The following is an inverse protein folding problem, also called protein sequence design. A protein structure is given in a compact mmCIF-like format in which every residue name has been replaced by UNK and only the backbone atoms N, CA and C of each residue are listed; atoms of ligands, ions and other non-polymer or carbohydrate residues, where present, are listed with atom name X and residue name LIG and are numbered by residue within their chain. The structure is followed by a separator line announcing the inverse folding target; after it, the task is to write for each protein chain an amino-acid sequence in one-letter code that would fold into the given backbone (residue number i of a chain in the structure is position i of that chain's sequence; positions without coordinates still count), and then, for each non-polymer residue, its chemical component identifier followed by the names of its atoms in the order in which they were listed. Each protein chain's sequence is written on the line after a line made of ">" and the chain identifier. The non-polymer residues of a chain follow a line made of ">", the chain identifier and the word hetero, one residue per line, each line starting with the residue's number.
data_IF_695738782234
#
_entry.id   IF_695738782234
#
_cell.length_a   1.000
_cell.length_b   1.000
_cell.length_c   1.000
_cell.angle_alpha   90.00
_cell.angle_beta   90.00
_cell.angle_gamma   90.00
#
_symmetry.space_group_name_H-M   'P 1'
#
loop_
_entity.id
_entity.type
_entity.pdbx_description
1 polymer ?
2 water ?
#
# COMPACT_ATOMS: atom_id res chain seq x y z
N UNK A 1 -14.28 -2.29 22.80
CA UNK A 1 -13.68 -2.05 24.14
C UNK A 1 -12.16 -2.09 24.04
N UNK A 2 -11.51 -0.98 24.39
CA UNK A 2 -10.05 -0.88 24.31
C UNK A 2 -9.51 -0.25 25.59
N UNK A 3 -8.83 -1.03 26.41
CA UNK A 3 -8.25 -0.53 27.65
C UNK A 3 -6.75 -0.78 27.70
N UNK A 4 -6.31 -1.75 26.91
CA UNK A 4 -4.89 -2.09 26.81
C UNK A 4 -4.68 -2.68 25.43
N UNK A 5 -3.74 -2.09 24.69
CA UNK A 5 -3.45 -2.52 23.35
C UNK A 5 -2.17 -3.33 23.15
N UNK A 6 -2.30 -4.50 22.56
CA UNK A 6 -1.15 -5.33 22.27
C UNK A 6 -0.85 -5.09 20.80
N UNK A 7 0.38 -4.68 20.51
CA UNK A 7 0.80 -4.40 19.14
C UNK A 7 1.41 -5.66 18.54
N UNK A 8 0.68 -6.30 17.62
CA UNK A 8 1.16 -7.51 16.99
C UNK A 8 2.03 -7.17 15.79
N UNK A 9 3.02 -6.30 16.00
CA UNK A 9 3.91 -5.95 14.93
C UNK A 9 5.26 -5.47 15.46
N UNK A 10 6.05 -4.82 14.60
CA UNK A 10 7.38 -4.37 14.98
C UNK A 10 7.82 -3.18 14.13
N UNK A 11 9.11 -2.88 14.21
CA UNK A 11 9.67 -1.80 13.42
C UNK A 11 9.01 -0.45 13.58
N UNK A 12 9.07 0.35 12.52
CA UNK A 12 8.49 1.69 12.54
C UNK A 12 6.98 1.71 12.79
N UNK A 13 6.24 0.76 12.23
CA UNK A 13 4.80 0.76 12.43
C UNK A 13 4.43 0.50 13.89
N UNK A 14 5.19 -0.33 14.59
CA UNK A 14 4.90 -0.59 16.00
C UNK A 14 5.07 0.70 16.81
N UNK A 15 6.08 1.48 16.42
CA UNK A 15 6.35 2.76 17.07
C UNK A 15 5.20 3.73 16.80
N UNK A 16 4.75 3.76 15.55
CA UNK A 16 3.64 4.62 15.14
C UNK A 16 2.39 4.32 15.96
N UNK A 17 2.07 3.03 16.08
CA UNK A 17 0.91 2.60 16.85
C UNK A 17 1.07 2.91 18.33
N UNK A 18 2.24 2.63 18.88
CA UNK A 18 2.49 2.90 20.29
C UNK A 18 2.33 4.40 20.61
N UNK A 19 2.81 5.26 19.72
CA UNK A 19 2.68 6.69 19.96
C UNK A 19 1.22 7.12 20.01
N UNK A 20 0.42 6.60 19.07
CA UNK A 20 -1.01 6.93 19.05
C UNK A 20 -1.63 6.53 20.39
N UNK A 21 -1.33 5.32 20.85
CA UNK A 21 -1.84 4.83 22.12
C UNK A 21 -1.42 5.71 23.30
N UNK A 22 -0.14 6.07 23.35
CA UNK A 22 0.37 6.90 24.44
C UNK A 22 -0.38 8.23 24.46
N UNK A 23 -0.65 8.78 23.28
CA UNK A 23 -1.38 10.04 23.19
C UNK A 23 -2.81 9.88 23.73
N UNK A 24 -3.39 8.70 23.55
CA UNK A 24 -4.74 8.44 24.03
C UNK A 24 -4.72 8.03 25.51
N UNK A 25 -3.52 7.77 26.03
CA UNK A 25 -3.41 7.37 27.43
C UNK A 25 -3.74 5.90 27.60
N UNK A 26 -3.51 5.11 26.56
CA UNK A 26 -3.78 3.68 26.57
C UNK A 26 -2.48 2.89 26.75
N UNK A 27 -2.39 2.07 27.82
CA UNK A 27 -1.19 1.28 28.05
C UNK A 27 -0.97 0.33 26.87
N UNK A 28 0.29 0.04 26.56
CA UNK A 28 0.59 -0.84 25.44
C UNK A 28 1.41 -2.06 25.80
N UNK A 29 1.31 -3.08 24.94
CA UNK A 29 2.05 -4.32 25.11
C UNK A 29 2.76 -4.64 23.80
N UNK A 30 4.06 -4.85 23.89
CA UNK A 30 4.86 -5.17 22.72
C UNK A 30 5.32 -6.62 22.73
N UNK A 31 5.51 -7.19 21.54
CA UNK A 31 6.02 -8.54 21.40
C UNK A 31 7.25 -8.43 20.49
N UNK A 32 8.17 -9.38 20.62
CA UNK A 32 9.38 -9.36 19.80
C UNK A 32 10.14 -10.67 19.85
N UNK A 33 11.06 -10.84 18.90
CA UNK A 33 11.90 -12.01 18.86
C UNK A 33 13.21 -11.64 19.55
N UNK A 34 13.94 -12.63 20.04
CA UNK A 34 15.19 -12.36 20.72
C UNK A 34 16.17 -11.55 19.88
N UNK A 35 16.17 -11.78 18.57
CA UNK A 35 17.06 -11.08 17.65
C UNK A 35 16.84 -9.57 17.62
N UNK A 36 15.74 -9.10 18.22
CA UNK A 36 15.45 -7.67 18.26
C UNK A 36 15.11 -7.26 19.68
N UNK A 37 15.81 -7.85 20.65
CA UNK A 37 15.57 -7.53 22.05
C UNK A 37 15.85 -6.07 22.38
N UNK A 38 16.57 -5.38 21.50
CA UNK A 38 16.89 -3.96 21.72
C UNK A 38 16.13 -3.05 20.76
N UNK A 39 15.13 -3.61 20.08
CA UNK A 39 14.33 -2.83 19.13
C UNK A 39 13.65 -1.66 19.83
N UNK A 40 13.33 -0.63 19.05
CA UNK A 40 12.69 0.56 19.59
C UNK A 40 11.33 0.33 20.24
N UNK A 41 10.42 -0.36 19.55
CA UNK A 41 9.09 -0.58 20.12
C UNK A 41 9.13 -1.31 21.45
N UNK A 42 10.11 -2.18 21.63
CA UNK A 42 10.27 -2.93 22.87
C UNK A 42 10.50 -1.96 24.02
N UNK A 43 11.35 -0.95 23.79
CA UNK A 43 11.67 0.05 24.80
C UNK A 43 10.53 1.01 25.07
N UNK A 44 9.83 1.41 24.01
CA UNK A 44 8.73 2.36 24.14
C UNK A 44 7.44 1.81 24.76
N UNK A 45 7.21 0.51 24.65
CA UNK A 45 6.00 -0.09 25.21
C UNK A 45 6.03 -0.13 26.75
N UNK A 46 4.85 -0.17 27.36
CA UNK A 46 4.72 -0.25 28.81
C UNK A 46 5.08 -1.67 29.27
N UNK A 47 4.72 -2.65 28.46
CA UNK A 47 4.98 -4.06 28.70
C UNK A 47 5.56 -4.60 27.40
N UNK A 48 6.47 -5.57 27.50
CA UNK A 48 7.07 -6.14 26.30
C UNK A 48 7.46 -7.60 26.55
N UNK A 49 7.05 -8.48 25.65
CA UNK A 49 7.35 -9.90 25.82
C UNK A 49 8.02 -10.54 24.61
N UNK A 50 9.09 -11.27 24.89
CA UNK A 50 9.84 -11.99 23.87
C UNK A 50 9.12 -13.32 23.67
N UNK A 51 8.62 -13.55 22.46
CA UNK A 51 7.89 -14.78 22.16
C UNK A 51 8.25 -15.29 20.76
N UNK A 52 7.94 -16.56 20.52
CA UNK A 52 8.24 -17.17 19.24
C UNK A 52 9.45 -18.10 19.28
N UNK A 53 9.52 -19.01 18.32
CA UNK A 53 10.62 -19.96 18.23
C UNK A 53 11.52 -19.63 17.04
N UNK A 54 11.11 -18.62 16.28
CA UNK A 54 11.88 -18.13 15.14
C UNK A 54 11.37 -16.72 14.83
N UNK A 55 12.20 -15.88 14.19
CA UNK A 55 11.86 -14.49 13.84
C UNK A 55 10.46 -14.21 13.28
N UNK A 56 9.96 -15.09 12.42
CA UNK A 56 8.64 -14.90 11.83
C UNK A 56 7.50 -15.43 12.70
N UNK A 57 7.75 -16.57 13.36
CA UNK A 57 6.75 -17.19 14.23
C UNK A 57 6.34 -16.25 15.36
N UNK A 58 7.23 -15.34 15.72
CA UNK A 58 6.97 -14.36 16.76
C UNK A 58 5.70 -13.56 16.47
N UNK A 59 5.56 -13.14 15.21
CA UNK A 59 4.43 -12.34 14.78
C UNK A 59 3.33 -13.09 14.02
N UNK A 60 3.53 -14.38 13.73
CA UNK A 60 2.54 -15.12 12.96
C UNK A 60 1.81 -16.21 13.72
N UNK A 61 2.20 -16.46 14.97
CA UNK A 61 1.54 -17.50 15.74
C UNK A 61 0.26 -16.94 16.35
N UNK A 62 -0.84 -17.18 15.64
CA UNK A 62 -2.15 -16.68 16.05
C UNK A 62 -2.60 -16.97 17.48
N UNK A 63 -2.53 -18.24 17.88
CA UNK A 63 -2.96 -18.62 19.22
C UNK A 63 -2.09 -18.10 20.35
N UNK A 64 -0.77 -18.14 20.16
CA UNK A 64 0.13 -17.65 21.21
C UNK A 64 -0.12 -16.18 21.49
N UNK A 65 -0.32 -15.40 20.43
CA UNK A 65 -0.56 -13.98 20.57
C UNK A 65 -1.89 -13.70 21.25
N UNK A 66 -2.93 -14.44 20.88
CA UNK A 66 -4.23 -14.27 21.51
C UNK A 66 -4.11 -14.63 22.99
N UNK A 67 -3.44 -15.74 23.27
CA UNK A 67 -3.27 -16.17 24.66
C UNK A 67 -2.54 -15.13 25.51
N UNK A 68 -1.47 -14.55 24.96
CA UNK A 68 -0.72 -13.55 25.70
C UNK A 68 -1.63 -12.35 26.02
N UNK A 69 -2.34 -11.86 25.02
CA UNK A 69 -3.26 -10.73 25.22
C UNK A 69 -4.19 -11.04 26.38
N UNK A 70 -4.78 -12.23 26.36
CA UNK A 70 -5.69 -12.66 27.41
C UNK A 70 -4.96 -12.74 28.74
N UNK A 71 -3.73 -13.23 28.70
CA UNK A 71 -2.94 -13.36 29.92
C UNK A 71 -2.65 -12.04 30.62
N UNK A 72 -2.33 -10.99 29.85
CA UNK A 72 -2.01 -9.70 30.46
C UNK A 72 -3.15 -8.70 30.43
N UNK A 73 -4.36 -9.15 30.12
CA UNK A 73 -5.48 -8.24 30.11
C UNK A 73 -5.49 -7.20 29.00
N UNK A 74 -5.06 -7.59 27.80
CA UNK A 74 -5.06 -6.71 26.64
C UNK A 74 -6.34 -7.04 25.87
N UNK A 75 -7.31 -6.14 25.88
CA UNK A 75 -8.58 -6.37 25.21
C UNK A 75 -8.68 -5.90 23.77
N UNK A 76 -7.54 -5.51 23.21
CA UNK A 76 -7.51 -5.03 21.84
C UNK A 76 -6.16 -5.34 21.19
N UNK A 77 -6.17 -5.64 19.90
CA UNK A 77 -4.95 -5.94 19.17
C UNK A 77 -4.83 -5.14 17.88
N UNK A 78 -3.71 -4.45 17.72
CA UNK A 78 -3.47 -3.70 16.50
C UNK A 78 -2.39 -4.46 15.72
N UNK A 79 -2.75 -4.99 14.55
CA UNK A 79 -1.85 -5.75 13.68
C UNK A 79 -0.92 -4.94 12.77
N UNK A 80 -1.11 -3.63 12.72
CA UNK A 80 -0.28 -2.81 11.85
C UNK A 80 -0.49 -3.24 10.40
N UNK A 81 0.59 -3.42 9.66
CA UNK A 81 0.49 -3.88 8.27
C UNK A 81 1.37 -5.12 8.08
N UNK A 82 1.00 -5.97 7.14
CA UNK A 82 1.76 -7.18 6.93
C UNK A 82 1.45 -8.17 8.04
N UNK A 83 2.19 -9.27 8.08
CA UNK A 83 1.98 -10.31 9.09
C UNK A 83 0.52 -10.78 9.19
N UNK A 84 -0.10 -10.62 10.36
CA UNK A 84 -1.48 -11.06 10.55
C UNK A 84 -2.53 -9.99 10.27
N UNK A 85 -2.11 -8.86 9.72
CA UNK A 85 -3.01 -7.72 9.44
C UNK A 85 -4.24 -8.07 8.61
N UNK A 86 -4.04 -8.84 7.55
CA UNK A 86 -5.14 -9.21 6.68
C UNK A 86 -5.46 -10.69 6.76
N UNK A 87 -5.27 -11.27 7.94
CA UNK A 87 -5.54 -12.68 8.19
C UNK A 87 -6.95 -12.77 8.76
N UNK A 88 -7.94 -13.06 7.91
CA UNK A 88 -9.33 -13.14 8.35
C UNK A 88 -9.51 -14.12 9.50
N UNK A 89 -8.73 -15.20 9.50
CA UNK A 89 -8.83 -16.21 10.55
C UNK A 89 -8.44 -15.64 11.91
N UNK A 90 -7.31 -14.94 11.96
CA UNK A 90 -6.84 -14.33 13.20
C UNK A 90 -7.88 -13.34 13.73
N UNK A 91 -8.41 -12.52 12.83
CA UNK A 91 -9.42 -11.54 13.21
C UNK A 91 -10.62 -12.25 13.82
N UNK A 92 -11.01 -13.37 13.23
CA UNK A 92 -12.14 -14.16 13.73
C UNK A 92 -11.82 -14.69 15.13
N UNK A 93 -10.64 -15.28 15.27
CA UNK A 93 -10.23 -15.82 16.56
C UNK A 93 -10.23 -14.74 17.65
N UNK A 94 -9.78 -13.53 17.31
CA UNK A 94 -9.77 -12.43 18.28
C UNK A 94 -11.17 -12.15 18.79
N UNK A 95 -12.12 -12.03 17.86
CA UNK A 95 -13.51 -11.76 18.20
C UNK A 95 -14.04 -12.83 19.15
N UNK A 96 -13.88 -14.09 18.77
CA UNK A 96 -14.35 -15.21 19.58
C UNK A 96 -13.74 -15.24 20.98
N UNK A 97 -12.53 -14.69 21.11
CA UNK A 97 -11.85 -14.66 22.40
C UNK A 97 -12.21 -13.42 23.19
N UNK A 98 -13.04 -12.56 22.60
CA UNK A 98 -13.44 -11.34 23.29
C UNK A 98 -12.45 -10.20 23.15
N UNK A 99 -11.54 -10.32 22.19
CA UNK A 99 -10.53 -9.28 21.94
C UNK A 99 -10.91 -8.40 20.75
N UNK A 100 -10.78 -7.09 20.91
CA UNK A 100 -11.11 -6.16 19.84
C UNK A 100 -10.02 -6.08 18.79
N UNK A 101 -10.28 -6.63 17.61
CA UNK A 101 -9.30 -6.56 16.54
C UNK A 101 -9.45 -5.17 15.93
N UNK A 102 -8.35 -4.41 15.92
CA UNK A 102 -8.38 -3.08 15.37
C UNK A 102 -8.24 -3.14 13.86
N UNK A 103 -9.39 -3.30 13.19
CA UNK A 103 -9.44 -3.40 11.75
C UNK A 103 -10.87 -3.71 11.31
N UNK A 104 -11.10 -3.98 10.02
CA UNK A 104 -12.45 -4.28 9.55
C UNK A 104 -12.96 -5.63 10.07
N UNK A 105 -14.22 -5.95 9.78
CA UNK A 105 -14.80 -7.21 10.21
C UNK A 105 -14.06 -8.37 9.53
N UNK A 106 -13.90 -9.49 10.22
CA UNK A 106 -13.19 -10.62 9.63
C UNK A 106 -13.84 -11.12 8.35
N UNK A 107 -15.15 -10.99 8.23
CA UNK A 107 -15.83 -11.43 7.02
C UNK A 107 -15.43 -10.55 5.86
N UNK A 108 -15.26 -9.25 6.14
CA UNK A 108 -14.86 -8.28 5.12
C UNK A 108 -13.43 -8.55 4.68
N UNK A 109 -12.59 -8.91 5.65
CA UNK A 109 -11.19 -9.21 5.35
C UNK A 109 -11.14 -10.46 4.49
N UNK A 110 -12.04 -11.40 4.78
CA UNK A 110 -12.09 -12.64 4.01
C UNK A 110 -12.52 -12.32 2.58
N UNK A 111 -13.62 -11.61 2.43
CA UNK A 111 -14.15 -11.24 1.12
C UNK A 111 -13.12 -10.57 0.24
N UNK A 112 -12.47 -9.55 0.79
CA UNK A 112 -11.47 -8.79 0.06
C UNK A 112 -10.17 -9.55 -0.19
N UNK A 113 -9.95 -10.62 0.57
CA UNK A 113 -8.75 -11.40 0.40
C UNK A 113 -8.79 -12.21 -0.88
N UNK A 114 -9.99 -12.34 -1.45
CA UNK A 114 -10.20 -13.07 -2.70
C UNK A 114 -10.22 -12.03 -3.82
N UNK A 115 -9.03 -11.67 -4.30
CA UNK A 115 -8.87 -10.65 -5.32
C UNK A 115 -9.74 -10.71 -6.56
N UNK A 116 -9.97 -11.90 -7.11
CA UNK A 116 -10.81 -11.99 -8.30
C UNK A 116 -12.26 -11.79 -7.92
N UNK A 117 -12.65 -12.40 -6.82
CA UNK A 117 -14.01 -12.30 -6.35
C UNK A 117 -14.36 -10.90 -5.83
N UNK A 118 -13.41 -10.27 -5.15
CA UNK A 118 -13.67 -8.93 -4.62
C UNK A 118 -13.84 -7.97 -5.80
N UNK A 119 -13.07 -8.18 -6.86
CA UNK A 119 -13.18 -7.32 -8.03
C UNK A 119 -14.60 -7.39 -8.59
N UNK A 120 -15.25 -8.54 -8.42
CA UNK A 120 -16.63 -8.73 -8.90
C UNK A 120 -17.60 -8.03 -7.96
N UNK A 121 -17.30 -8.09 -6.67
CA UNK A 121 -18.15 -7.44 -5.68
C UNK A 121 -18.09 -5.92 -5.90
N UNK A 122 -16.88 -5.38 -6.02
CA UNK A 122 -16.71 -3.95 -6.25
C UNK A 122 -17.37 -3.52 -7.56
N UNK A 123 -17.19 -4.31 -8.60
CA UNK A 123 -17.79 -3.99 -9.89
C UNK A 123 -19.29 -3.81 -9.74
N UNK A 124 -19.94 -4.77 -9.08
CA UNK A 124 -21.38 -4.70 -8.88
C UNK A 124 -21.78 -3.58 -7.94
N UNK A 125 -20.82 -3.05 -7.19
CA UNK A 125 -21.10 -1.95 -6.27
C UNK A 125 -20.95 -0.62 -6.99
N UNK A 126 -20.67 -0.68 -8.29
CA UNK A 126 -20.51 0.55 -9.06
C UNK A 126 -19.08 1.03 -9.22
N UNK A 127 -18.12 0.20 -8.81
CA UNK A 127 -16.71 0.58 -8.91
C UNK A 127 -16.16 0.15 -10.26
N UNK A 128 -15.57 1.09 -11.02
CA UNK A 128 -15.01 0.78 -12.33
C UNK A 128 -13.82 -0.17 -12.26
N UNK A 129 -13.80 -1.13 -13.18
CA UNK A 129 -12.72 -2.10 -13.26
C UNK A 129 -12.26 -2.12 -14.71
N UNK A 130 -11.10 -2.73 -14.97
CA UNK A 130 -10.59 -2.78 -16.33
C UNK A 130 -11.54 -3.63 -17.18
N UNK A 131 -12.08 -3.05 -18.26
CA UNK A 131 -12.99 -3.80 -19.13
C UNK A 131 -12.30 -4.90 -19.93
N UNK A 132 -13.05 -5.95 -20.25
CA UNK A 132 -12.49 -7.06 -20.99
C UNK A 132 -13.58 -8.05 -21.34
N UNK A 133 -13.18 -9.26 -21.72
CA UNK A 133 -14.14 -10.28 -22.08
C UNK A 133 -14.84 -10.86 -20.87
N UNK A 134 -16.11 -11.23 -21.05
CA UNK A 134 -16.92 -11.82 -19.99
C UNK A 134 -16.62 -13.32 -20.03
N UNK A 135 -15.40 -13.69 -19.66
CA UNK A 135 -15.01 -15.08 -19.71
C UNK A 135 -14.32 -15.34 -21.04
N UNK A 136 -14.23 -16.61 -21.43
CA UNK A 136 -13.57 -16.96 -22.68
C UNK A 136 -14.23 -16.33 -23.90
N UNK A 137 -13.43 -15.98 -24.90
CA UNK A 137 -13.94 -15.39 -26.13
C UNK A 137 -14.64 -16.47 -26.95
N UNK A 138 -15.80 -16.12 -27.48
CA UNK A 138 -16.58 -17.06 -28.27
C UNK A 138 -16.01 -17.21 -29.67
N UNK A 139 -15.51 -16.12 -30.23
CA UNK A 139 -14.95 -16.15 -31.58
C UNK A 139 -14.11 -14.92 -31.88
N UNK A 140 -13.55 -14.89 -33.08
CA UNK A 140 -12.72 -13.78 -33.50
C UNK A 140 -13.63 -12.57 -33.74
N UNK A 141 -14.81 -12.84 -34.27
CA UNK A 141 -15.76 -11.77 -34.53
C UNK A 141 -16.16 -11.07 -33.24
N UNK A 142 -16.35 -11.85 -32.18
CA UNK A 142 -16.71 -11.29 -30.88
C UNK A 142 -15.55 -10.50 -30.31
N UNK A 143 -14.33 -10.99 -30.54
CA UNK A 143 -13.14 -10.31 -30.04
C UNK A 143 -12.98 -8.97 -30.75
N UNK A 144 -13.24 -8.93 -32.05
CA UNK A 144 -13.12 -7.70 -32.82
C UNK A 144 -14.16 -6.68 -32.40
N UNK A 145 -15.36 -7.16 -32.08
CA UNK A 145 -16.45 -6.28 -31.66
C UNK A 145 -16.21 -5.77 -30.25
N UNK A 146 -15.68 -6.64 -29.40
CA UNK A 146 -15.39 -6.29 -28.01
C UNK A 146 -14.28 -5.23 -27.94
N UNK A 147 -13.25 -5.41 -28.77
CA UNK A 147 -12.13 -4.48 -28.80
C UNK A 147 -12.56 -3.06 -29.20
N UNK A 148 -13.46 -2.96 -30.16
CA UNK A 148 -13.94 -1.66 -30.63
C UNK A 148 -14.63 -0.86 -29.51
N UNK A 149 -15.44 -1.52 -28.70
CA UNK A 149 -16.10 -0.77 -27.64
C UNK A 149 -15.24 -0.46 -26.42
N UNK A 150 -14.23 -1.29 -26.14
CA UNK A 150 -13.39 -0.99 -24.99
C UNK A 150 -12.23 -0.11 -25.42
N UNK A 151 -11.96 -0.08 -26.72
CA UNK A 151 -10.89 0.75 -27.24
C UNK A 151 -9.50 0.13 -27.20
N UNK A 152 -8.74 0.33 -28.27
CA UNK A 152 -7.37 -0.19 -28.36
C UNK A 152 -6.39 0.72 -27.63
N UNK A 153 -5.24 0.18 -27.20
CA UNK A 153 -4.84 -1.22 -27.36
C UNK A 153 -5.53 -2.19 -26.41
N UNK A 154 -5.48 -3.47 -26.74
CA UNK A 154 -6.08 -4.51 -25.92
C UNK A 154 -5.09 -5.66 -25.72
N UNK A 155 -5.39 -6.54 -24.78
CA UNK A 155 -4.53 -7.68 -24.48
C UNK A 155 -5.25 -9.00 -24.73
N UNK A 156 -4.56 -9.94 -25.37
CA UNK A 156 -5.11 -11.26 -25.64
C UNK A 156 -4.23 -12.27 -24.93
N UNK A 157 -4.83 -13.22 -24.23
CA UNK A 157 -4.02 -14.22 -23.53
C UNK A 157 -4.74 -15.55 -23.34
N UNK A 158 -3.99 -16.63 -23.53
CA UNK A 158 -4.53 -17.98 -23.40
C UNK A 158 -4.45 -18.38 -21.93
N UNK A 159 -5.49 -19.04 -21.43
CA UNK A 159 -5.50 -19.44 -20.03
C UNK A 159 -5.70 -20.95 -19.87
N UNK A 160 -5.61 -21.70 -20.96
CA UNK A 160 -5.76 -23.14 -20.91
C UNK A 160 -4.98 -23.78 -22.05
N UNK A 161 -4.82 -25.10 -22.00
CA UNK A 161 -4.09 -25.80 -23.04
C UNK A 161 -2.58 -25.64 -22.92
N UNK A 162 -1.85 -26.34 -23.79
CA UNK A 162 -0.40 -26.29 -23.76
C UNK A 162 0.18 -25.31 -24.75
N UNK A 163 -0.60 -24.31 -25.12
CA UNK A 163 -0.13 -23.29 -26.05
C UNK A 163 0.55 -22.19 -25.27
N UNK A 164 1.21 -21.28 -25.99
CA UNK A 164 1.91 -20.17 -25.34
C UNK A 164 1.05 -19.36 -24.41
N UNK A 165 1.56 -19.09 -23.21
CA UNK A 165 0.82 -18.33 -22.20
C UNK A 165 1.19 -16.86 -22.11
N UNK A 166 2.14 -16.41 -22.90
CA UNK A 166 2.54 -15.01 -22.86
C UNK A 166 1.42 -14.09 -23.33
N UNK A 167 1.31 -12.93 -22.70
CA UNK A 167 0.29 -11.95 -23.06
C UNK A 167 0.64 -11.35 -24.42
N UNK A 168 -0.37 -11.08 -25.24
CA UNK A 168 -0.14 -10.50 -26.55
C UNK A 168 -0.81 -9.14 -26.70
N UNK A 169 -0.01 -8.11 -26.93
CA UNK A 169 -0.54 -6.76 -27.09
C UNK A 169 -1.04 -6.57 -28.53
N UNK A 170 -2.26 -6.08 -28.66
CA UNK A 170 -2.88 -5.83 -29.96
C UNK A 170 -3.18 -4.33 -30.02
N UNK A 171 -2.49 -3.61 -30.91
CA UNK A 171 -2.68 -2.16 -31.01
C UNK A 171 -3.70 -1.68 -32.05
N UNK A 172 -4.21 -2.60 -32.85
CA UNK A 172 -5.22 -2.31 -33.86
C UNK A 172 -5.85 -3.64 -34.25
N UNK A 173 -6.94 -3.61 -35.00
CA UNK A 173 -7.63 -4.84 -35.39
C UNK A 173 -6.77 -5.85 -36.15
N UNK A 174 -5.85 -5.38 -36.98
CA UNK A 174 -5.02 -6.31 -37.72
C UNK A 174 -4.16 -7.15 -36.76
N UNK A 175 -3.57 -6.49 -35.77
CA UNK A 175 -2.75 -7.20 -34.79
C UNK A 175 -3.61 -8.18 -33.99
N UNK A 176 -4.84 -7.77 -33.69
CA UNK A 176 -5.75 -8.63 -32.94
C UNK A 176 -6.00 -9.91 -33.76
N UNK A 177 -6.36 -9.74 -35.01
CA UNK A 177 -6.62 -10.88 -35.89
C UNK A 177 -5.43 -11.82 -35.94
N UNK A 178 -4.24 -11.27 -36.17
CA UNK A 178 -3.03 -12.08 -36.25
C UNK A 178 -2.70 -12.77 -34.92
N UNK A 179 -2.88 -12.07 -33.81
CA UNK A 179 -2.60 -12.65 -32.51
C UNK A 179 -3.62 -13.73 -32.16
N UNK A 180 -4.86 -13.51 -32.57
CA UNK A 180 -5.92 -14.48 -32.29
C UNK A 180 -5.67 -15.78 -33.04
N UNK A 181 -5.27 -15.67 -34.30
CA UNK A 181 -5.00 -16.85 -35.11
C UNK A 181 -3.78 -17.61 -34.62
N UNK A 182 -2.72 -16.89 -34.28
CA UNK A 182 -1.50 -17.51 -33.78
C UNK A 182 -1.76 -18.24 -32.47
N UNK A 183 -2.57 -17.62 -31.62
CA UNK A 183 -2.90 -18.19 -30.34
C UNK A 183 -3.75 -19.45 -30.45
N UNK A 184 -4.77 -19.41 -31.31
CA UNK A 184 -5.64 -20.57 -31.46
C UNK A 184 -4.91 -21.68 -32.22
N UNK A 185 -3.92 -21.27 -33.00
CA UNK A 185 -3.13 -22.21 -33.76
C UNK A 185 -2.29 -23.02 -32.78
N UNK A 186 -1.68 -22.32 -31.82
CA UNK A 186 -0.86 -22.98 -30.81
C UNK A 186 -1.69 -23.90 -29.93
N UNK A 187 -2.95 -23.53 -29.69
CA UNK A 187 -3.82 -24.35 -28.85
C UNK A 187 -4.21 -25.66 -29.56
N UNK A 188 -4.55 -25.57 -30.85
CA UNK A 188 -4.93 -26.76 -31.60
C UNK A 188 -3.82 -27.81 -31.63
N UNK A 189 -2.59 -27.37 -31.86
CA UNK A 189 -1.44 -28.26 -31.93
C UNK A 189 -1.21 -28.98 -30.60
N UNK A 190 -1.75 -28.42 -29.53
CA UNK A 190 -1.60 -28.99 -28.21
C UNK A 190 -2.85 -29.77 -27.83
N UNK A 191 -3.73 -29.96 -28.81
CA UNK A 191 -4.97 -30.71 -28.60
C UNK A 191 -5.77 -30.26 -27.39
N UNK A 192 -6.23 -29.01 -27.42
CA UNK A 192 -7.01 -28.51 -26.30
C UNK A 192 -7.56 -27.14 -26.62
N UNK A 193 -8.18 -26.51 -25.62
CA UNK A 193 -8.77 -25.19 -25.78
C UNK A 193 -7.79 -24.16 -25.25
N UNK A 194 -7.83 -22.96 -25.81
CA UNK A 194 -6.93 -21.91 -25.36
C UNK A 194 -7.59 -21.10 -24.27
N UNK A 195 -8.92 -21.05 -24.30
CA UNK A 195 -9.66 -20.26 -23.30
C UNK A 195 -9.08 -18.87 -23.35
N UNK A 196 -9.13 -18.27 -24.54
CA UNK A 196 -8.60 -16.94 -24.76
C UNK A 196 -9.44 -15.86 -24.09
N UNK A 197 -8.77 -14.94 -23.40
CA UNK A 197 -9.43 -13.84 -22.73
C UNK A 197 -8.88 -12.55 -23.35
N UNK A 198 -9.71 -11.51 -23.40
CA UNK A 198 -9.29 -10.22 -23.94
C UNK A 198 -9.48 -9.21 -22.80
N UNK A 199 -8.59 -8.22 -22.72
CA UNK A 199 -8.67 -7.20 -21.67
C UNK A 199 -8.14 -5.89 -22.22
N UNK A 200 -8.65 -4.78 -21.73
CA UNK A 200 -8.18 -3.48 -22.18
C UNK A 200 -6.75 -3.33 -21.64
N UNK A 201 -5.85 -2.81 -22.47
CA UNK A 201 -4.46 -2.60 -22.08
C UNK A 201 -4.28 -1.18 -21.53
N UNK A 202 -3.97 -1.08 -20.25
CA UNK A 202 -3.76 0.24 -19.61
C UNK A 202 -2.25 0.42 -19.60
N UNK A 203 -1.73 1.07 -20.64
CA UNK A 203 -0.30 1.27 -20.81
C UNK A 203 0.33 2.44 -20.05
N UNK A 204 1.53 2.21 -19.52
CA UNK A 204 2.23 3.24 -18.75
C UNK A 204 1.26 3.71 -17.67
N UNK A 205 0.75 2.76 -16.86
CA UNK A 205 -0.20 3.13 -15.81
C UNK A 205 0.38 3.80 -14.58
N UNK A 206 -0.47 4.55 -13.90
CA UNK A 206 -0.10 5.20 -12.66
C UNK A 206 -0.82 4.39 -11.59
N UNK A 207 -0.22 4.29 -10.41
CA UNK A 207 -0.83 3.58 -9.31
C UNK A 207 -1.49 4.68 -8.46
N UNK A 208 -2.81 4.74 -8.48
CA UNK A 208 -3.55 5.73 -7.71
C UNK A 208 -4.39 4.98 -6.68
N UNK A 209 -4.31 5.37 -5.41
CA UNK A 209 -5.05 4.67 -4.38
C UNK A 209 -5.79 5.59 -3.43
N UNK A 210 -7.01 5.18 -3.06
CA UNK A 210 -7.84 5.95 -2.15
C UNK A 210 -7.80 5.46 -0.71
N UNK A 211 -7.72 6.42 0.21
CA UNK A 211 -7.71 6.11 1.63
C UNK A 211 -9.17 6.09 2.12
N UNK A 212 -9.55 5.00 2.77
CA UNK A 212 -10.90 4.88 3.30
C UNK A 212 -10.88 4.86 4.83
N UNK A 213 -11.93 5.39 5.45
CA UNK A 213 -12.01 5.42 6.91
C UNK A 213 -13.48 5.48 7.31
N UNK A 214 -13.93 4.50 8.08
CA UNK A 214 -15.33 4.50 8.49
C UNK A 214 -15.48 4.00 9.92
N UNK A 215 -16.52 4.48 10.61
CA UNK A 215 -16.76 4.03 11.96
C UNK A 215 -17.72 2.84 11.91
N UNK A 216 -18.04 2.26 13.07
CA UNK A 216 -18.94 1.10 13.07
C UNK A 216 -20.41 1.54 13.10
N UNK A 217 -20.66 2.77 12.68
CA UNK A 217 -22.02 3.31 12.71
C UNK A 217 -22.51 3.80 11.35
N UNK A 218 -21.88 3.35 10.28
CA UNK A 218 -22.33 3.77 8.97
C UNK A 218 -21.64 4.98 8.34
N UNK A 219 -20.89 5.75 9.10
CA UNK A 219 -20.22 6.89 8.48
C UNK A 219 -18.90 6.43 7.89
N UNK A 220 -18.80 6.50 6.57
CA UNK A 220 -17.59 6.10 5.88
C UNK A 220 -17.16 7.25 4.99
N UNK A 221 -15.92 7.72 5.18
CA UNK A 221 -15.41 8.82 4.38
C UNK A 221 -14.11 8.41 3.71
N UNK A 222 -13.66 9.20 2.74
CA UNK A 222 -12.41 8.92 2.08
C UNK A 222 -11.48 10.10 2.37
N UNK A 223 -10.18 9.85 2.44
CA UNK A 223 -9.23 10.92 2.69
C UNK A 223 -8.39 11.16 1.45
N UNK A 224 -9.07 11.25 0.31
CA UNK A 224 -8.36 11.50 -0.94
C UNK A 224 -7.52 10.34 -1.43
N UNK A 225 -6.75 10.60 -2.48
CA UNK A 225 -5.92 9.57 -3.09
C UNK A 225 -4.42 9.80 -2.91
N UNK A 226 -3.65 8.78 -3.28
CA UNK A 226 -2.20 8.82 -3.21
C UNK A 226 -1.66 8.24 -4.52
N UNK A 227 -0.61 8.85 -5.05
CA UNK A 227 0.02 8.36 -6.28
C UNK A 227 1.30 7.66 -5.84
N UNK A 228 1.32 6.34 -5.98
CA UNK A 228 2.47 5.54 -5.58
C UNK A 228 3.10 4.84 -6.79
N UNK A 229 3.07 5.53 -7.92
CA UNK A 229 3.61 4.98 -9.18
C UNK A 229 5.09 4.63 -9.15
N UNK A 230 5.88 5.40 -8.40
CA UNK A 230 7.31 5.16 -8.35
C UNK A 230 7.72 3.97 -7.49
N UNK A 231 7.86 2.83 -8.14
CA UNK A 231 8.22 1.59 -7.48
C UNK A 231 9.37 0.90 -8.21
N UNK A 232 9.75 -0.27 -7.72
CA UNK A 232 10.80 -1.08 -8.31
C UNK A 232 10.44 -2.50 -7.85
N UNK A 233 10.37 -3.44 -8.78
CA UNK A 233 10.01 -4.81 -8.40
C UNK A 233 8.67 -4.72 -7.70
N UNK A 234 7.90 -3.71 -8.08
CA UNK A 234 6.59 -3.50 -7.49
C UNK A 234 6.71 -3.10 -6.02
N UNK A 235 7.91 -2.67 -5.64
CA UNK A 235 8.17 -2.22 -4.27
C UNK A 235 8.14 -0.70 -4.27
N UNK A 236 7.27 -0.13 -3.44
CA UNK A 236 7.13 1.33 -3.37
C UNK A 236 8.40 2.00 -2.86
N UNK A 237 8.70 3.17 -3.41
CA UNK A 237 9.90 3.92 -3.03
C UNK A 237 9.52 5.36 -2.71
N UNK A 238 8.64 5.93 -3.52
CA UNK A 238 8.18 7.30 -3.30
C UNK A 238 6.68 7.38 -3.50
N UNK A 239 6.00 8.04 -2.57
CA UNK A 239 4.55 8.21 -2.63
C UNK A 239 4.16 9.67 -2.39
N UNK A 240 3.10 10.13 -3.05
CA UNK A 240 2.65 11.51 -2.87
C UNK A 240 1.14 11.61 -2.64
N UNK A 241 0.71 12.75 -2.10
CA UNK A 241 -0.71 13.00 -1.84
C UNK A 241 -0.93 14.50 -1.82
N UNK A 242 -1.97 14.98 -2.53
CA UNK A 242 -2.83 14.07 -3.29
C UNK A 242 -2.11 13.84 -4.63
N UNK A 243 -2.77 13.24 -5.60
CA UNK A 243 -2.11 13.02 -6.90
C UNK A 243 -2.19 14.32 -7.71
N UNK A 244 -1.43 14.38 -8.79
CA UNK A 244 -1.43 15.55 -9.66
C UNK A 244 -2.34 15.39 -10.88
N UNK A 245 -2.85 14.19 -11.10
CA UNK A 245 -3.72 13.95 -12.26
C UNK A 245 -5.21 14.16 -12.02
N UNK A 246 -5.67 14.04 -10.77
CA UNK A 246 -7.09 14.23 -10.50
C UNK A 246 -7.41 15.66 -10.12
N UNK A 247 -8.50 16.18 -10.67
CA UNK A 247 -8.95 17.53 -10.37
C UNK A 247 -9.85 17.36 -9.15
N UNK A 248 -10.21 18.46 -8.47
CA UNK A 248 -11.07 18.35 -7.30
C UNK A 248 -12.41 17.64 -7.59
N UNK A 249 -12.99 17.90 -8.76
CA UNK A 249 -14.25 17.26 -9.11
C UNK A 249 -14.09 15.77 -9.35
N UNK A 250 -13.00 15.36 -9.99
CA UNK A 250 -12.78 13.95 -10.23
C UNK A 250 -12.36 13.25 -8.95
N UNK A 251 -11.65 14.00 -8.09
CA UNK A 251 -11.21 13.47 -6.81
C UNK A 251 -12.44 13.04 -6.03
N UNK A 252 -13.45 13.90 -6.00
CA UNK A 252 -14.68 13.60 -5.27
C UNK A 252 -15.53 12.55 -6.00
N UNK A 253 -15.54 12.61 -7.34
CA UNK A 253 -16.32 11.64 -8.10
C UNK A 253 -15.89 10.22 -7.74
N UNK A 254 -14.60 9.93 -7.85
CA UNK A 254 -14.09 8.60 -7.50
C UNK A 254 -14.16 8.36 -6.00
N UNK A 255 -13.95 9.41 -5.22
CA UNK A 255 -14.03 9.30 -3.78
C UNK A 255 -15.39 8.79 -3.33
N UNK A 256 -16.46 9.40 -3.83
CA UNK A 256 -17.81 8.97 -3.47
C UNK A 256 -18.09 7.54 -3.94
N UNK A 257 -17.54 7.18 -5.09
CA UNK A 257 -17.74 5.82 -5.60
C UNK A 257 -17.09 4.87 -4.60
N UNK A 258 -15.93 5.26 -4.11
CA UNK A 258 -15.18 4.48 -3.13
C UNK A 258 -15.96 4.27 -1.83
N UNK A 259 -16.42 5.37 -1.23
CA UNK A 259 -17.18 5.29 0.02
C UNK A 259 -18.54 4.60 -0.13
N UNK A 260 -19.15 4.74 -1.31
CA UNK A 260 -20.43 4.09 -1.56
C UNK A 260 -20.23 2.58 -1.56
N UNK A 261 -19.18 2.14 -2.25
CA UNK A 261 -18.86 0.72 -2.35
C UNK A 261 -18.44 0.17 -0.99
N UNK A 262 -17.67 0.97 -0.25
CA UNK A 262 -17.21 0.56 1.07
C UNK A 262 -18.41 0.31 1.99
N UNK A 263 -19.36 1.25 1.99
CA UNK A 263 -20.54 1.12 2.82
C UNK A 263 -21.34 -0.12 2.44
N UNK A 264 -21.41 -0.39 1.14
CA UNK A 264 -22.17 -1.53 0.65
C UNK A 264 -21.66 -2.87 1.18
N UNK A 265 -20.36 -2.96 1.45
CA UNK A 265 -19.81 -4.22 1.98
C UNK A 265 -19.65 -4.20 3.49
N UNK A 266 -20.15 -3.14 4.14
CA UNK A 266 -20.04 -3.05 5.59
C UNK A 266 -18.63 -2.80 6.11
N UNK A 267 -17.80 -2.12 5.33
CA UNK A 267 -16.44 -1.85 5.74
C UNK A 267 -16.32 -0.76 6.79
N UNK A 268 -15.51 -1.00 7.81
CA UNK A 268 -15.26 0.01 8.82
C UNK A 268 -13.79 0.00 9.21
N UNK A 269 -13.34 1.10 9.81
CA UNK A 269 -11.95 1.31 10.22
C UNK A 269 -11.19 1.69 8.96
N UNK A 270 -9.85 1.61 9.01
CA UNK A 270 -9.02 2.01 7.87
C UNK A 270 -8.88 1.00 6.74
N UNK A 271 -8.83 1.51 5.51
CA UNK A 271 -8.69 0.67 4.34
C UNK A 271 -8.21 1.46 3.13
N UNK A 272 -7.65 0.76 2.16
CA UNK A 272 -7.16 1.40 0.94
C UNK A 272 -7.60 0.66 -0.31
N UNK A 273 -8.20 1.38 -1.25
CA UNK A 273 -8.64 0.78 -2.50
C UNK A 273 -7.63 1.20 -3.56
N UNK A 274 -6.91 0.22 -4.11
CA UNK A 274 -5.90 0.49 -5.11
C UNK A 274 -6.44 0.43 -6.54
N UNK A 275 -6.09 1.43 -7.35
CA UNK A 275 -6.50 1.53 -8.74
C UNK A 275 -5.28 1.75 -9.63
N UNK A 276 -5.50 1.67 -10.94
CA UNK A 276 -4.46 1.97 -11.91
C UNK A 276 -5.11 3.05 -12.75
N UNK A 277 -4.36 4.09 -13.07
CA UNK A 277 -4.91 5.18 -13.87
C UNK A 277 -4.25 5.22 -15.22
N UNK A 278 -5.03 5.60 -16.24
CA UNK A 278 -4.46 5.69 -17.58
C UNK A 278 -4.01 7.12 -17.79
N UNK A 279 -3.44 7.39 -18.96
CA UNK A 279 -2.94 8.72 -19.29
C UNK A 279 -3.98 9.83 -19.19
N UNK A 280 -5.25 9.48 -19.28
CA UNK A 280 -6.28 10.51 -19.21
C UNK A 280 -6.78 10.76 -17.80
N UNK A 281 -6.38 9.91 -16.86
CA UNK A 281 -6.83 10.11 -15.50
C UNK A 281 -8.01 9.23 -15.12
N UNK A 282 -8.29 8.22 -15.94
CA UNK A 282 -9.40 7.31 -15.65
C UNK A 282 -8.87 6.21 -14.73
N UNK A 283 -9.65 5.85 -13.71
CA UNK A 283 -9.23 4.83 -12.75
C UNK A 283 -9.95 3.49 -12.93
N UNK A 284 -9.25 2.41 -12.60
CA UNK A 284 -9.78 1.07 -12.69
C UNK A 284 -9.35 0.32 -11.42
N UNK A 285 -10.32 -0.16 -10.66
CA UNK A 285 -10.03 -0.87 -9.41
C UNK A 285 -9.26 -2.17 -9.61
N UNK A 286 -8.27 -2.38 -8.75
CA UNK A 286 -7.42 -3.57 -8.79
C UNK A 286 -7.63 -4.45 -7.56
N UNK A 287 -7.52 -3.85 -6.38
CA UNK A 287 -7.69 -4.57 -5.13
C UNK A 287 -7.76 -3.63 -3.94
N UNK A 288 -8.06 -4.19 -2.76
CA UNK A 288 -8.18 -3.41 -1.55
C UNK A 288 -7.42 -4.00 -0.37
N UNK A 289 -6.57 -3.20 0.25
CA UNK A 289 -5.82 -3.64 1.42
C UNK A 289 -6.73 -3.29 2.61
N UNK A 290 -7.12 -4.30 3.36
CA UNK A 290 -7.99 -4.09 4.51
C UNK A 290 -7.16 -3.89 5.77
N UNK A 291 -6.37 -2.82 5.77
CA UNK A 291 -5.48 -2.51 6.88
C UNK A 291 -4.91 -1.12 6.72
N UNK A 292 -4.11 -0.69 7.70
CA UNK A 292 -3.46 0.61 7.64
C UNK A 292 -2.43 0.51 6.51
N UNK A 293 -2.20 1.61 5.81
CA UNK A 293 -1.24 1.60 4.71
C UNK A 293 0.14 2.08 5.18
N UNK A 294 1.19 1.51 4.59
CA UNK A 294 2.54 1.92 4.96
C UNK A 294 2.69 3.42 4.73
N UNK A 295 2.22 3.88 3.58
CA UNK A 295 2.34 5.29 3.23
C UNK A 295 1.21 6.21 3.68
N UNK A 296 0.49 5.82 4.74
CA UNK A 296 -0.60 6.65 5.24
C UNK A 296 -0.22 8.08 5.64
N UNK A 297 1.03 8.30 6.10
CA UNK A 297 1.42 9.66 6.49
C UNK A 297 1.21 10.80 5.48
N UNK A 298 1.38 10.55 4.19
CA UNK A 298 1.18 11.64 3.23
C UNK A 298 -0.26 12.13 3.21
N UNK A 299 -1.21 11.21 3.35
CA UNK A 299 -2.61 11.60 3.39
C UNK A 299 -2.88 12.39 4.66
N UNK A 300 -2.25 12.00 5.75
CA UNK A 300 -2.43 12.69 7.03
C UNK A 300 -1.93 14.13 6.89
N UNK A 301 -0.79 14.32 6.21
CA UNK A 301 -0.21 15.64 6.01
C UNK A 301 -1.11 16.61 5.24
N UNK A 302 -1.76 16.13 4.19
CA UNK A 302 -2.60 17.00 3.38
C UNK A 302 -4.05 17.14 3.84
N UNK A 303 -4.49 16.30 4.77
CA UNK A 303 -5.87 16.39 5.30
C UNK A 303 -5.87 16.77 6.77
N UNK A 304 -4.73 16.57 7.43
CA UNK A 304 -4.64 16.91 8.84
C UNK A 304 -5.42 15.98 9.75
N UNK A 305 -5.67 14.76 9.26
CA UNK A 305 -6.42 13.76 10.02
C UNK A 305 -5.50 12.60 10.46
N UNK A 306 -5.50 12.32 11.75
CA UNK A 306 -4.68 11.24 12.31
C UNK A 306 -5.39 9.90 12.11
N UNK A 307 -4.96 9.17 11.08
CA UNK A 307 -5.58 7.90 10.73
C UNK A 307 -5.42 6.78 11.76
N UNK A 308 -4.21 6.58 12.26
CA UNK A 308 -3.97 5.52 13.24
C UNK A 308 -4.74 5.74 14.53
N UNK A 309 -4.75 6.98 15.03
CA UNK A 309 -5.49 7.27 16.26
C UNK A 309 -6.97 6.98 16.03
N UNK A 310 -7.47 7.34 14.85
CA UNK A 310 -8.88 7.09 14.54
C UNK A 310 -9.18 5.58 14.46
N UNK A 311 -8.20 4.80 14.03
CA UNK A 311 -8.36 3.34 13.95
C UNK A 311 -8.74 2.83 15.33
N UNK A 312 -8.03 3.31 16.35
CA UNK A 312 -8.26 2.89 17.72
C UNK A 312 -9.58 3.41 18.28
N UNK A 313 -9.89 4.68 18.04
CA UNK A 313 -11.14 5.24 18.51
C UNK A 313 -12.33 4.49 17.89
N UNK A 314 -12.20 4.19 16.59
CA UNK A 314 -13.27 3.48 15.89
C UNK A 314 -13.44 2.06 16.43
N UNK A 315 -12.32 1.37 16.66
CA UNK A 315 -12.38 0.02 17.19
C UNK A 315 -13.01 0.04 18.58
N UNK A 316 -12.86 1.17 19.28
CA UNK A 316 -13.42 1.32 20.62
C UNK A 316 -14.93 1.55 20.53
N UNK A 317 -15.43 1.77 19.32
CA UNK A 317 -16.85 1.99 19.14
C UNK A 317 -17.22 3.45 18.98
N UNK A 318 -16.23 4.32 18.97
CA UNK A 318 -16.48 5.74 18.83
C UNK A 318 -16.98 6.10 17.43
N UNK A 319 -17.78 7.17 17.33
CA UNK A 319 -18.30 7.60 16.04
C UNK A 319 -17.28 8.49 15.34
N UNK A 320 -17.15 8.32 14.03
CA UNK A 320 -16.23 9.13 13.24
C UNK A 320 -16.89 10.50 13.11
N UNK A 321 -16.41 11.48 13.87
CA UNK A 321 -17.00 12.81 13.84
C UNK A 321 -16.52 13.71 12.71
N UNK A 322 -16.28 13.13 11.55
CA UNK A 322 -15.83 13.90 10.38
C UNK A 322 -16.75 13.60 9.20
N UNK A 323 -17.35 14.64 8.63
CA UNK A 323 -18.22 14.46 7.47
C UNK A 323 -17.35 14.60 6.23
N UNK A 324 -17.75 13.99 5.12
CA UNK A 324 -16.96 14.07 3.89
C UNK A 324 -16.66 15.51 3.46
N UNK A 325 -17.62 16.40 3.69
CA UNK A 325 -17.45 17.79 3.33
C UNK A 325 -16.38 18.47 4.15
N UNK A 326 -16.06 17.92 5.31
CA UNK A 326 -15.02 18.50 6.17
C UNK A 326 -13.61 18.11 5.72
N UNK A 327 -13.52 17.12 4.83
CA UNK A 327 -12.22 16.65 4.35
C UNK A 327 -11.62 17.59 3.31
N UNK A 328 -10.61 18.34 3.72
CA UNK A 328 -9.94 19.28 2.81
C UNK A 328 -8.55 18.79 2.41
N UNK A 329 -8.08 19.28 1.28
CA UNK A 329 -6.77 18.88 0.76
C UNK A 329 -5.91 20.12 0.60
N UNK A 330 -4.95 20.25 1.51
CA UNK A 330 -4.07 21.40 1.56
C UNK A 330 -2.61 21.05 1.24
N UNK A 331 -2.08 21.65 0.16
CA UNK A 331 -0.72 21.40 -0.24
C UNK A 331 -0.41 19.98 -0.67
N UNK A 332 0.88 19.67 -0.76
CA UNK A 332 1.34 18.34 -1.16
C UNK A 332 2.34 17.73 -0.20
N UNK A 333 2.28 16.40 -0.08
CA UNK A 333 3.19 15.68 0.78
C UNK A 333 3.86 14.57 -0.01
N UNK A 334 5.14 14.36 0.26
CA UNK A 334 5.90 13.33 -0.41
C UNK A 334 6.55 12.44 0.63
N UNK A 335 6.57 11.14 0.37
CA UNK A 335 7.21 10.20 1.28
C UNK A 335 8.21 9.33 0.53
N UNK A 336 9.43 9.27 1.06
CA UNK A 336 10.49 8.46 0.47
C UNK A 336 10.88 7.37 1.45
N UNK A 337 11.01 6.15 0.95
CA UNK A 337 11.41 5.05 1.80
C UNK A 337 12.93 4.94 1.89
N UNK A 338 13.45 5.11 3.10
CA UNK A 338 14.86 5.03 3.37
C UNK A 338 15.11 3.57 3.74
N UNK A 339 15.58 2.78 2.78
CA UNK A 339 15.84 1.36 3.02
C UNK A 339 17.32 1.05 2.94
N UNK A 340 17.72 0.06 3.73
CA UNK A 340 19.11 -0.41 3.72
C UNK A 340 19.19 -1.38 2.55
N UNK A 341 19.46 -0.85 1.37
CA UNK A 341 19.57 -1.68 0.18
C UNK A 341 20.38 -0.94 -0.88
N UNK A 342 20.96 -1.70 -1.81
CA UNK A 342 21.76 -1.13 -2.88
C UNK A 342 20.97 -1.11 -4.19
N UNK A 343 20.48 0.06 -4.59
CA UNK A 343 19.70 0.22 -5.83
C UNK A 343 20.50 -0.10 -7.09
N UNK A 344 21.82 -0.05 -7.00
CA UNK A 344 22.69 -0.33 -8.15
C UNK A 344 22.77 -1.83 -8.42
N UNK A 345 22.78 -2.63 -7.35
CA UNK A 345 22.82 -4.08 -7.50
C UNK A 345 21.39 -4.58 -7.38
N UNK A 346 20.47 -3.89 -8.04
CA UNK A 346 19.06 -4.26 -8.00
C UNK A 346 18.52 -4.42 -6.58
N UNK A 347 18.72 -3.36 -5.78
CA UNK A 347 18.22 -3.27 -4.42
C UNK A 347 18.47 -4.41 -3.44
N UNK A 348 19.64 -5.03 -3.53
CA UNK A 348 19.98 -6.10 -2.61
C UNK A 348 20.10 -5.46 -1.24
N UNK A 349 19.57 -6.11 -0.19
CA UNK A 349 19.59 -5.63 1.20
C UNK A 349 20.96 -5.61 1.86
N UNK A 350 21.21 -4.56 2.65
CA UNK A 350 22.46 -4.41 3.40
C UNK A 350 22.14 -4.81 4.82
N UNK A 351 22.30 -6.09 5.14
CA UNK A 351 22.00 -6.57 6.48
C UNK A 351 23.10 -6.24 7.48
N UNK A 352 23.37 -4.95 7.67
CA UNK A 352 24.40 -4.57 8.61
C UNK A 352 23.93 -3.64 9.73
N UNK A 353 24.86 -2.96 10.38
CA UNK A 353 24.52 -2.09 11.50
C UNK A 353 24.81 -0.61 11.20
N UNK A 354 23.87 0.25 11.55
CA UNK A 354 24.02 1.69 11.33
C UNK A 354 25.02 2.29 12.32
N UNK A 355 25.97 3.06 11.79
CA UNK A 355 26.98 3.72 12.62
C UNK A 355 26.57 5.17 12.81
N UNK A 356 26.88 6.06 11.87
CA UNK A 356 26.47 7.44 12.04
C UNK A 356 25.01 7.54 11.63
N UNK A 357 24.25 8.37 12.33
CA UNK A 357 22.83 8.51 12.06
C UNK A 357 22.31 9.86 12.53
N UNK A 358 21.98 10.73 11.57
CA UNK A 358 21.44 12.05 11.89
C UNK A 358 20.12 12.23 11.17
N UNK A 359 19.08 12.52 11.95
CA UNK A 359 17.73 12.69 11.42
C UNK A 359 17.42 14.16 11.16
N UNK A 360 17.02 14.47 9.92
CA UNK A 360 16.69 15.86 9.57
C UNK A 360 15.38 16.28 10.19
N UNK A 361 15.25 17.57 10.45
CA UNK A 361 14.05 18.13 11.05
C UNK A 361 13.84 19.57 10.65
N UNK A 362 12.61 20.05 10.79
CA UNK A 362 12.31 21.43 10.44
C UNK A 362 10.87 21.59 10.00
N UNK A 363 10.55 22.78 9.53
CA UNK A 363 9.21 23.13 9.05
C UNK A 363 8.81 22.19 7.89
N UNK A 364 7.66 21.54 8.03
CA UNK A 364 7.17 20.65 7.00
C UNK A 364 7.86 19.29 6.88
N UNK A 365 8.65 18.94 7.89
CA UNK A 365 9.36 17.67 7.86
C UNK A 365 8.87 16.72 8.94
N UNK A 366 8.58 15.48 8.55
CA UNK A 366 8.12 14.46 9.47
C UNK A 366 8.91 13.18 9.26
N UNK A 367 9.31 12.54 10.35
CA UNK A 367 10.07 11.30 10.26
C UNK A 367 9.42 10.17 11.05
N UNK A 368 9.23 9.04 10.38
CA UNK A 368 8.66 7.84 11.00
C UNK A 368 9.77 6.79 11.06
N UNK A 369 10.31 6.52 12.24
CA UNK A 369 11.38 5.53 12.33
C UNK A 369 11.58 4.91 13.71
N UNK A 370 12.41 3.87 13.74
CA UNK A 370 12.74 3.17 14.98
C UNK A 370 14.27 3.02 15.04
N UNK A 371 14.95 3.80 14.20
CA UNK A 371 16.41 3.72 14.11
C UNK A 371 17.22 4.68 14.96
N UNK A 372 18.49 4.32 15.10
CA UNK A 372 19.49 5.10 15.85
C UNK A 372 20.79 4.35 15.65
N UNK A 373 21.88 4.88 16.17
CA UNK A 373 23.16 4.21 16.04
C UNK A 373 22.98 2.83 16.67
N UNK A 374 23.47 1.79 16.01
CA UNK A 374 23.32 0.45 16.56
C UNK A 374 22.17 -0.30 15.92
N UNK A 375 21.26 0.45 15.30
CA UNK A 375 20.13 -0.15 14.62
C UNK A 375 20.68 -1.22 13.69
N UNK A 376 20.03 -2.38 13.65
CA UNK A 376 20.50 -3.47 12.82
C UNK A 376 19.46 -3.96 11.86
N UNK A 377 19.88 -4.23 10.62
CA UNK A 377 18.98 -4.74 9.60
C UNK A 377 19.20 -6.25 9.48
N UNK A 378 18.38 -7.05 10.16
CA UNK A 378 18.52 -8.51 10.09
C UNK A 378 17.94 -9.02 8.78
N UNK A 379 18.27 -10.26 8.39
CA UNK A 379 17.77 -10.81 7.13
C UNK A 379 16.35 -11.40 7.26
N UNK A 380 15.76 -11.28 8.45
CA UNK A 380 14.44 -11.82 8.72
C UNK A 380 13.25 -10.93 8.34
N UNK A 381 13.42 -9.61 8.49
CA UNK A 381 12.35 -8.67 8.19
C UNK A 381 12.73 -7.69 7.09
N UNK A 382 11.86 -6.72 6.82
CA UNK A 382 12.11 -5.73 5.78
C UNK A 382 13.38 -4.92 6.04
N UNK A 383 13.86 -4.25 5.00
CA UNK A 383 15.08 -3.46 5.11
C UNK A 383 14.84 -1.97 5.35
N UNK A 384 13.61 -1.61 5.72
CA UNK A 384 13.27 -0.21 5.98
C UNK A 384 13.99 0.36 7.19
N UNK A 385 14.58 1.53 7.03
CA UNK A 385 15.27 2.20 8.13
C UNK A 385 14.36 3.32 8.64
N UNK A 386 13.77 4.08 7.72
CA UNK A 386 12.89 5.17 8.08
C UNK A 386 12.01 5.61 6.92
N UNK A 387 10.98 6.38 7.24
CA UNK A 387 10.10 6.94 6.23
C UNK A 387 10.16 8.45 6.40
N UNK A 388 10.73 9.11 5.40
CA UNK A 388 10.85 10.57 5.41
C UNK A 388 9.71 11.19 4.62
N UNK A 389 8.95 12.07 5.28
CA UNK A 389 7.82 12.73 4.66
C UNK A 389 7.94 14.25 4.76
N UNK A 390 7.75 14.94 3.63
CA UNK A 390 7.82 16.40 3.61
C UNK A 390 6.53 17.01 3.04
N UNK A 391 6.10 18.11 3.64
CA UNK A 391 4.89 18.80 3.19
C UNK A 391 5.23 20.24 2.78
N UNK A 392 4.53 20.75 1.77
CA UNK A 392 4.71 22.12 1.28
C UNK A 392 3.45 22.55 0.53
N UNK A 393 3.22 23.87 0.37
CA UNK A 393 2.06 24.42 -0.31
C UNK A 393 1.91 24.04 -1.78
N UNK A 394 3.04 23.87 -2.47
CA UNK A 394 3.02 23.52 -3.87
C UNK A 394 3.93 22.34 -4.19
N UNK A 395 3.68 21.72 -5.33
CA UNK A 395 4.46 20.56 -5.77
C UNK A 395 5.97 20.81 -5.82
N UNK A 396 6.40 21.90 -6.45
CA UNK A 396 7.83 22.14 -6.55
C UNK A 396 8.48 22.41 -5.21
N UNK A 397 7.78 23.08 -4.30
CA UNK A 397 8.33 23.36 -2.98
C UNK A 397 8.47 22.07 -2.18
N UNK A 398 7.54 21.14 -2.37
CA UNK A 398 7.57 19.87 -1.67
C UNK A 398 8.76 19.06 -2.17
N UNK A 399 9.00 19.13 -3.48
CA UNK A 399 10.12 18.40 -4.08
C UNK A 399 11.45 18.93 -3.52
N UNK A 400 11.59 20.26 -3.50
CA UNK A 400 12.80 20.87 -2.98
C UNK A 400 12.97 20.62 -1.49
N UNK A 401 11.86 20.59 -0.75
CA UNK A 401 11.96 20.32 0.69
C UNK A 401 12.47 18.90 0.90
N UNK A 402 11.94 17.95 0.13
CA UNK A 402 12.37 16.57 0.24
C UNK A 402 13.86 16.43 -0.06
N UNK A 403 14.30 16.98 -1.19
CA UNK A 403 15.71 16.90 -1.57
C UNK A 403 16.63 17.48 -0.49
N UNK A 404 16.23 18.61 0.09
CA UNK A 404 17.02 19.27 1.13
C UNK A 404 17.09 18.41 2.39
N UNK A 405 15.98 17.73 2.71
CA UNK A 405 15.95 16.86 3.88
C UNK A 405 16.85 15.64 3.61
N UNK A 406 16.70 15.04 2.44
CA UNK A 406 17.49 13.88 2.06
C UNK A 406 18.99 14.20 2.06
N UNK A 407 19.37 15.37 1.54
CA UNK A 407 20.77 15.77 1.49
C UNK A 407 21.37 15.96 2.89
N UNK A 408 20.52 16.12 3.90
CA UNK A 408 21.03 16.31 5.26
C UNK A 408 20.88 15.06 6.13
N UNK A 409 20.38 13.98 5.54
CA UNK A 409 20.15 12.75 6.28
C UNK A 409 21.41 11.88 6.28
N UNK A 410 22.16 11.90 7.37
CA UNK A 410 23.39 11.10 7.42
C UNK A 410 23.13 9.69 7.96
N UNK A 411 23.61 8.69 7.24
CA UNK A 411 23.49 7.30 7.63
C UNK A 411 24.71 6.54 7.09
N UNK A 412 25.49 5.94 7.98
CA UNK A 412 26.65 5.16 7.56
C UNK A 412 26.60 3.76 8.19
N UNK A 413 27.38 2.85 7.63
CA UNK A 413 27.41 1.48 8.14
C UNK A 413 26.66 0.56 7.19
N UNK A 414 25.80 1.17 6.37
CA UNK A 414 24.99 0.42 5.41
C UNK A 414 24.69 1.30 4.20
N UNK A 415 24.42 0.66 3.07
CA UNK A 415 24.07 1.39 1.86
C UNK A 415 22.59 1.65 1.98
N UNK A 416 22.12 2.78 1.44
CA UNK A 416 20.71 3.11 1.51
C UNK A 416 20.22 3.64 0.18
N UNK A 417 18.93 3.95 0.13
CA UNK A 417 18.31 4.48 -1.07
C UNK A 417 18.40 6.01 -1.17
N UNK A 418 19.06 6.64 -0.20
CA UNK A 418 19.17 8.10 -0.19
C UNK A 418 19.78 8.72 -1.46
N UNK A 419 20.91 8.18 -1.95
CA UNK A 419 21.50 8.77 -3.16
C UNK A 419 20.53 8.70 -4.34
N UNK A 420 19.86 7.56 -4.46
CA UNK A 420 18.89 7.32 -5.53
C UNK A 420 17.76 8.33 -5.43
N UNK A 421 17.18 8.45 -4.23
CA UNK A 421 16.10 9.38 -3.96
C UNK A 421 16.48 10.82 -4.32
N UNK A 422 17.67 11.24 -3.91
CA UNK A 422 18.14 12.58 -4.22
C UNK A 422 18.14 12.82 -5.73
N UNK A 423 18.64 11.86 -6.50
CA UNK A 423 18.67 12.02 -7.96
C UNK A 423 17.25 12.14 -8.54
N UNK A 424 16.31 11.36 -8.00
CA UNK A 424 14.93 11.43 -8.48
C UNK A 424 14.39 12.83 -8.27
N UNK A 425 14.65 13.40 -7.09
CA UNK A 425 14.16 14.74 -6.77
C UNK A 425 14.75 15.78 -7.71
N UNK A 426 15.94 15.49 -8.25
CA UNK A 426 16.61 16.41 -9.18
C UNK A 426 16.22 16.16 -10.64
N UNK A 427 15.64 15.00 -10.91
CA UNK A 427 15.28 14.64 -12.27
C UNK A 427 14.20 15.50 -12.89
N UNK A 428 14.48 15.97 -14.11
CA UNK A 428 13.60 16.82 -14.87
C UNK A 428 12.12 16.43 -14.91
N UNK A 429 11.83 15.19 -15.27
CA UNK A 429 10.42 14.79 -15.34
C UNK A 429 9.73 14.72 -13.99
N UNK A 430 10.41 14.18 -12.99
CA UNK A 430 9.77 14.12 -11.68
C UNK A 430 9.46 15.53 -11.20
N UNK A 431 10.39 16.46 -11.39
CA UNK A 431 10.17 17.84 -10.97
C UNK A 431 8.97 18.43 -11.66
N UNK A 432 8.80 18.07 -12.93
CA UNK A 432 7.68 18.57 -13.73
C UNK A 432 6.39 17.83 -13.36
N UNK A 433 6.52 16.80 -12.54
CA UNK A 433 5.35 16.04 -12.12
C UNK A 433 4.95 14.96 -13.12
N UNK A 434 5.88 14.59 -13.99
CA UNK A 434 5.64 13.57 -15.01
C UNK A 434 6.27 12.23 -14.62
N UNK A 435 5.44 11.23 -14.34
CA UNK A 435 5.96 9.92 -13.97
C UNK A 435 4.88 8.85 -13.91
N UNK A 436 5.27 7.62 -14.24
CA UNK A 436 4.36 6.49 -14.22
C UNK A 436 5.05 5.35 -13.49
N UNK A 437 4.41 4.20 -13.41
CA UNK A 437 4.98 3.05 -12.73
C UNK A 437 6.28 2.58 -13.36
N UNK A 438 6.56 3.05 -14.58
CA UNK A 438 7.79 2.64 -15.23
C UNK A 438 8.84 3.75 -15.25
N UNK A 439 8.68 4.69 -14.31
CA UNK A 439 9.59 5.81 -14.20
C UNK A 439 11.06 5.43 -14.08
N UNK A 440 11.38 4.52 -13.16
CA UNK A 440 12.77 4.12 -12.97
C UNK A 440 13.37 3.49 -14.22
N UNK A 441 12.62 2.59 -14.82
CA UNK A 441 13.08 1.93 -16.04
C UNK A 441 13.38 2.98 -17.11
N UNK A 442 12.55 4.02 -17.17
CA UNK A 442 12.71 5.10 -18.14
C UNK A 442 13.77 6.14 -17.76
N UNK A 443 14.35 6.02 -16.57
CA UNK A 443 15.37 6.99 -16.14
C UNK A 443 16.57 6.33 -15.47
N UNK A 444 17.31 5.49 -16.21
CA UNK A 444 18.48 4.80 -15.64
C UNK A 444 19.50 5.80 -15.11
N UNK A 445 19.36 7.05 -15.53
CA UNK A 445 20.25 8.12 -15.10
C UNK A 445 20.19 8.41 -13.59
N UNK A 446 19.08 8.10 -12.93
CA UNK A 446 18.98 8.36 -11.50
C UNK A 446 19.79 7.40 -10.65
N UNK A 447 20.27 6.32 -11.25
CA UNK A 447 21.08 5.34 -10.52
C UNK A 447 22.57 5.68 -10.61
N UNK A 448 22.91 6.70 -11.40
CA UNK A 448 24.31 7.09 -11.53
C UNK A 448 24.68 8.04 -10.40
N UNK A 449 25.54 7.60 -9.49
CA UNK A 449 25.94 8.44 -8.37
C UNK A 449 27.24 8.00 -7.69
N UNK A 450 27.99 9.00 -7.22
CA UNK A 450 29.27 8.78 -6.55
C UNK A 450 29.22 7.64 -5.55
N UNK A 451 30.01 6.61 -5.80
CA UNK A 451 30.06 5.46 -4.91
C UNK A 451 30.85 4.35 -5.56
#
# INVERSE_FOLDING_TARGET
>A
MVNKVLVANRGEIAVRIIRACKELGIPTVAIYNEVESTARHVKLADEAYMIGTDPLDTYLNKQRIINLALEVGADAIHPGYGFLAENAEFAKMCEEAGITFIGPHWKVIELMGDKARSKEVMKKAGVPVVPGSDGVLKSLEEAKALAREIGYPVLLKATAGGGGRGIRICRNEEELVKNYEQASREAEKAFGRGDLLLEKFIENPKHIEYQVLGDKHGNVIHLGERDCSIQRRNQKLVEIAPSLILTPEKREYYGNIVTKAAKEIGYYNAGTMEFIADQEGNLYFIEMNTRIQVEHPVSEMVTGIDIVKWQIKIAAGEPLTIKQEDVKFNGYAIECRINAEDPKKNFAPSTRVIERYYVPGGFGIRVEHAAARGFEVTPYYDSMIAKLITWAPTWDEAVERMRAALETYEITGVKTTIPLLINIMKEKDFKAGKFTTKYLEEHPEVFEYEE
#
